data_IF_651381497225
#
_entry.id   IF_651381497225
#
_cell.length_a   1.000
_cell.length_b   1.000
_cell.length_c   1.000
_cell.angle_alpha   90.00
_cell.angle_beta   90.00
_cell.angle_gamma   90.00
#
_symmetry.space_group_name_H-M   'P 1'
#
loop_
_entity.id
_entity.type
_entity.pdbx_description
1 polymer ?
#
# COMPACT_ATOMS: atom_id res chain seq x y z
N UNK A 1 9.19 -18.26 -0.14
CA UNK A 1 8.73 -17.69 1.07
C UNK A 1 8.14 -19.40 0.75
N UNK A 2 7.78 -20.16 2.14
CA UNK A 2 7.28 -21.15 2.71
C UNK A 2 5.82 -21.03 2.33
N UNK A 3 5.74 -22.52 1.71
CA UNK A 3 3.59 -22.44 1.61
C UNK A 3 3.18 -23.18 3.03
N UNK A 4 3.53 -23.42 3.70
CA UNK A 4 3.41 -24.59 4.65
C UNK A 4 3.08 -22.81 5.49
N UNK A 5 3.78 -21.84 5.77
CA UNK A 5 3.12 -20.68 6.88
C UNK A 5 1.97 -20.30 6.27
N UNK A 6 1.39 -20.20 5.24
CA UNK A 6 0.19 -20.16 4.10
C UNK A 6 -1.08 -20.63 4.45
N UNK A 7 -0.43 -22.01 4.52
CA UNK A 7 -1.33 -22.97 4.86
C UNK A 7 -1.83 -22.92 6.19
N UNK A 8 -0.94 -22.60 6.98
CA UNK A 8 -1.28 -22.96 8.10
C UNK A 8 -2.17 -21.52 9.06
N UNK A 9 -2.22 -20.32 8.37
CA UNK A 9 -2.69 -19.09 8.45
C UNK A 9 -4.30 -19.43 8.09
N UNK A 10 -4.30 -20.28 6.80
CA UNK A 10 -5.69 -20.59 6.14
C UNK A 10 -6.30 -21.47 7.20
N UNK A 11 -5.67 -22.53 7.59
CA UNK A 11 -6.32 -23.28 8.03
C UNK A 11 -6.57 -22.82 9.59
N UNK A 12 -5.79 -22.15 10.68
CA UNK A 12 -6.49 -21.17 11.43
C UNK A 12 -7.59 -20.24 11.18
N UNK A 13 -7.73 -19.61 10.33
CA UNK A 13 -9.21 -18.71 9.40
C UNK A 13 -10.11 -19.83 9.64
N UNK A 14 -9.77 -21.07 9.02
CA UNK A 14 -11.14 -21.71 8.94
C UNK A 14 -11.64 -23.03 10.12
N UNK A 15 -10.61 -22.74 10.88
CA UNK A 15 -11.29 -23.54 12.02
C UNK A 15 -12.23 -22.09 12.90
N UNK A 16 -11.29 -21.19 12.57
CA UNK A 16 -12.49 -19.70 13.36
C UNK A 16 -13.82 -19.69 12.59
N UNK A 17 -14.00 -19.98 11.24
CA UNK A 17 -14.75 -19.69 10.24
C UNK A 17 -16.36 -20.96 11.04
N UNK A 18 -15.65 -22.21 10.61
CA UNK A 18 -16.52 -23.35 11.28
C UNK A 18 -16.84 -23.65 12.71
N UNK A 19 -16.40 -22.56 13.79
CA UNK A 19 -17.35 -22.94 14.96
C UNK A 19 -17.84 -21.19 14.97
N UNK A 20 -17.84 -20.30 13.97
CA UNK A 20 -18.56 -19.08 13.86
C UNK A 20 -19.58 -19.73 13.08
N UNK A 21 -19.98 -20.58 12.32
CA UNK A 21 -21.15 -21.08 11.40
C UNK A 21 -22.01 -22.16 12.39
N UNK A 22 -21.91 -22.58 13.08
CA UNK A 22 -22.30 -23.35 14.44
C UNK A 22 -23.33 -22.50 15.16
N UNK A 23 -22.91 -21.62 15.74
CA UNK A 23 -23.56 -20.32 16.62
C UNK A 23 -24.98 -19.81 16.01
N UNK A 24 -25.71 -20.52 16.43
CA UNK A 24 -27.06 -19.97 15.60
C UNK A 24 -27.69 -18.24 16.38
N UNK A 25 -27.38 -18.05 17.20
CA UNK A 25 -27.90 -16.97 17.99
C UNK A 25 -26.61 -15.74 18.22
N UNK A 26 -25.33 -15.49 17.50
CA UNK A 26 -24.38 -14.36 17.97
C UNK A 26 -24.97 -13.25 18.18
N UNK A 27 -24.27 -12.65 19.19
CA UNK A 27 -24.02 -10.74 19.28
C UNK A 27 -23.58 -10.41 18.24
N UNK A 28 -24.32 -9.24 17.66
CA UNK A 28 -24.13 -8.85 16.51
C UNK A 28 -22.51 -8.24 16.37
N UNK A 29 -21.43 -8.01 17.23
CA UNK A 29 -20.11 -7.66 17.47
C UNK A 29 -19.26 -8.70 16.92
N UNK A 30 -20.17 -10.28 17.10
CA UNK A 30 -19.40 -11.51 17.18
C UNK A 30 -19.69 -11.74 15.42
N UNK A 31 -20.84 -11.83 14.86
CA UNK A 31 -21.35 -11.47 13.72
C UNK A 31 -20.59 -10.68 12.55
N UNK A 32 -19.79 -9.61 12.87
CA UNK A 32 -19.61 -8.57 11.99
C UNK A 32 -18.01 -9.17 12.10
N UNK A 33 -17.27 -10.02 13.42
CA UNK A 33 -16.29 -10.38 13.33
C UNK A 33 -15.71 -11.43 12.52
N UNK A 34 -16.97 -13.29 12.74
CA UNK A 34 -17.14 -13.92 11.62
C UNK A 34 -16.81 -13.70 10.14
N UNK A 35 -17.91 -12.44 9.69
CA UNK A 35 -17.93 -12.49 8.16
C UNK A 35 -16.09 -11.39 8.00
N UNK A 36 -15.47 -10.97 8.83
CA UNK A 36 -14.36 -10.19 8.76
C UNK A 36 -13.07 -11.02 8.58
N UNK A 37 -13.71 -12.70 9.00
CA UNK A 37 -12.53 -13.76 9.29
C UNK A 37 -12.77 -14.41 7.81
N UNK A 38 -14.58 -14.65 7.23
CA UNK A 38 -14.31 -14.72 6.00
C UNK A 38 -13.92 -14.03 4.85
N UNK A 39 -13.77 -12.87 5.23
CA UNK A 39 -13.35 -11.75 4.03
C UNK A 39 -12.04 -12.33 4.25
N UNK A 40 -10.90 -12.21 5.33
CA UNK A 40 -9.82 -12.60 5.56
C UNK A 40 -9.52 -13.87 4.66
N UNK A 41 -9.80 -14.97 4.81
CA UNK A 41 -10.24 -16.07 3.95
C UNK A 41 -9.96 -15.73 2.68
N UNK A 42 -10.38 -15.19 2.31
CA UNK A 42 -10.89 -14.81 0.60
C UNK A 42 -9.49 -14.22 0.09
N UNK A 43 -8.73 -13.65 1.12
CA UNK A 43 -7.47 -12.80 0.67
C UNK A 43 -6.47 -14.09 0.93
N UNK A 44 -6.31 -14.71 1.78
CA UNK A 44 -5.29 -15.36 2.16
C UNK A 44 -5.66 -16.82 1.00
N UNK A 45 -6.31 -17.09 0.64
CA UNK A 45 -6.50 -17.72 -0.18
C UNK A 45 -5.78 -17.28 -1.78
N UNK A 46 -5.88 -16.43 -1.84
CA UNK A 46 -5.50 -15.53 -3.58
C UNK A 46 -4.08 -15.76 -3.06
N UNK A 47 -3.68 -15.64 -2.05
CA UNK A 47 -2.02 -15.36 -1.25
C UNK A 47 -1.33 -16.71 -1.81
N UNK A 48 -2.40 -17.52 -1.26
CA UNK A 48 -2.03 -19.42 -1.29
C UNK A 48 -1.97 -19.52 -2.43
N UNK A 49 -2.80 -19.66 -3.59
CA UNK A 49 -3.31 -19.66 -5.34
C UNK A 49 -1.85 -19.43 -5.71
N UNK A 50 -1.70 -17.70 -5.93
CA UNK A 50 -0.56 -17.01 -6.31
C UNK A 50 1.19 -18.13 -5.89
N UNK A 51 1.27 -17.96 -4.81
CA UNK A 51 2.05 -19.25 -4.14
C UNK A 51 2.44 -20.17 -5.15
N UNK A 52 0.98 -20.64 -5.09
CA UNK A 52 1.07 -22.10 -5.53
C UNK A 52 1.69 -22.23 -7.02
N UNK A 53 1.16 -21.16 -7.87
CA UNK A 53 1.07 -21.06 -8.89
C UNK A 53 2.29 -20.84 -9.77
N UNK A 54 3.14 -19.87 -8.47
CA UNK A 54 3.95 -19.00 -9.27
C UNK A 54 5.74 -18.78 -8.01
N UNK A 55 5.46 -19.71 -7.26
CA UNK A 55 6.10 -19.82 -6.25
C UNK A 55 7.78 -21.33 -5.79
N UNK A 56 7.18 -21.98 -6.63
CA UNK A 56 7.67 -22.81 -7.00
C UNK A 56 8.92 -22.94 -8.15
N UNK A 57 8.90 -21.84 -8.39
CA UNK A 57 10.26 -21.21 -9.91
C UNK A 57 11.51 -20.54 -8.98
N UNK A 58 12.49 -21.34 -8.35
CA UNK A 58 13.61 -21.17 -7.52
C UNK A 58 14.08 -19.91 -8.36
N UNK A 59 14.16 -19.33 -9.77
CA UNK A 59 14.91 -18.49 -9.88
C UNK A 59 14.73 -16.76 -9.88
N UNK A 60 13.28 -16.80 -9.63
CA UNK A 60 12.55 -15.48 -9.64
C UNK A 60 11.55 -15.82 -8.52
N UNK A 61 12.54 -14.89 -7.37
CA UNK A 61 11.73 -14.62 -5.81
C UNK A 61 11.27 -12.98 -6.51
N UNK A 62 9.67 -13.37 -6.57
CA UNK A 62 8.35 -12.23 -6.41
C UNK A 62 8.32 -11.44 -5.86
N UNK A 63 8.73 -11.46 -4.22
CA UNK A 63 9.32 -10.24 -3.37
C UNK A 63 10.65 -10.55 -3.08
N UNK A 64 10.96 -9.41 -2.60
CA UNK A 64 12.70 -9.41 -2.35
C UNK A 64 12.31 -9.62 -0.69
N UNK A 65 13.64 -9.89 -0.07
CA UNK A 65 13.89 -10.54 0.82
C UNK A 65 13.44 -10.02 2.48
N UNK A 66 13.13 -8.24 2.29
CA UNK A 66 12.47 -7.65 3.40
C UNK A 66 11.45 -7.75 3.22
N UNK A 67 10.30 -7.44 1.85
CA UNK A 67 9.10 -8.09 1.58
C UNK A 67 8.63 -9.53 2.03
N UNK A 68 10.21 -10.47 1.69
CA UNK A 68 9.20 -12.06 2.45
C UNK A 68 8.93 -11.95 3.72
N UNK A 69 10.11 -11.50 4.48
CA UNK A 69 9.85 -11.13 5.73
C UNK A 69 9.21 -10.68 6.66
N UNK A 70 8.20 -9.32 6.00
CA UNK A 70 7.17 -8.68 6.75
C UNK A 70 5.97 -9.42 5.74
N UNK A 71 6.14 -10.40 5.08
CA UNK A 71 4.70 -10.71 5.09
C UNK A 71 4.61 -12.12 5.45
N UNK A 72 5.58 -12.87 5.67
CA UNK A 72 5.68 -13.68 6.99
C UNK A 72 5.31 -13.04 8.24
N UNK A 73 5.42 -11.77 8.77
CA UNK A 73 5.11 -11.36 9.74
C UNK A 73 3.67 -11.30 9.74
N UNK A 74 3.21 -10.88 9.02
CA UNK A 74 2.02 -10.31 8.71
C UNK A 74 0.94 -11.81 8.48
N UNK A 75 1.39 -12.77 8.13
CA UNK A 75 0.63 -14.47 8.40
C UNK A 75 1.02 -14.76 9.55
N UNK A 76 2.22 -14.63 10.35
CA UNK A 76 1.72 -14.95 11.91
C UNK A 76 0.74 -14.18 12.35
N UNK A 77 1.00 -12.54 12.61
CA UNK A 77 -0.21 -11.78 13.04
C UNK A 77 -1.75 -12.50 12.85
N UNK A 78 -2.03 -12.57 11.29
CA UNK A 78 -3.46 -13.20 10.91
C UNK A 78 -3.75 -14.75 11.49
N UNK A 79 -2.64 -15.45 12.00
CA UNK A 79 -2.43 -17.07 12.41
C UNK A 79 -3.16 -16.56 13.88
N UNK A 80 -2.18 -15.47 14.77
CA UNK A 80 -2.62 -15.05 16.03
C UNK A 80 -3.79 -14.75 16.27
N UNK A 81 -4.26 -13.63 15.14
CA UNK A 81 -5.84 -13.27 15.67
C UNK A 81 -6.85 -14.61 15.11
N UNK A 82 -6.43 -15.35 14.17
CA UNK A 82 -7.55 -16.07 13.82
C UNK A 82 -7.45 -17.28 15.23
N UNK A 83 -6.48 -17.30 15.63
CA UNK A 83 -6.60 -17.99 17.19
C UNK A 83 -7.28 -17.44 18.15
N UNK A 84 -6.73 -15.98 18.48
CA UNK A 84 -7.94 -15.17 19.60
C UNK A 84 -9.53 -15.32 19.01
N UNK A 85 -9.61 -15.24 17.60
CA UNK A 85 -11.12 -15.32 17.40
C UNK A 85 -11.70 -16.86 17.26
N UNK A 86 -11.17 -17.87 17.11
CA UNK A 86 -11.24 -19.52 17.20
C UNK A 86 -11.41 -19.62 19.25
N UNK A 87 -10.76 -18.57 19.81
CA UNK A 87 -11.21 -19.38 21.45
C UNK A 87 -12.33 -18.39 22.28
N UNK A 88 -12.68 -17.30 20.96
CA UNK A 88 -13.55 -16.76 21.48
C UNK A 88 -14.89 -16.94 20.80
N UNK A 89 -15.41 -17.95 19.80
CA UNK A 89 -16.46 -18.54 19.43
C UNK A 89 -16.46 -19.51 19.84
N UNK A 90 -14.87 -20.70 20.48
CA UNK A 90 -15.35 -21.93 20.58
C UNK A 90 -16.03 -21.98 22.68
N UNK A 91 -15.57 -20.51 23.41
CA UNK A 91 -16.12 -19.94 24.13
C UNK A 91 -17.79 -19.60 24.61
N UNK A 92 -18.06 -19.31 23.59
CA UNK A 92 -19.56 -18.76 23.48
C UNK A 92 -20.06 -20.18 22.78
N UNK A 93 -19.49 -21.22 22.03
CA UNK A 93 -20.33 -22.20 21.28
C UNK A 93 -20.37 -23.04 22.94
N UNK A 94 -19.64 -23.27 23.59
CA UNK A 94 -19.03 -24.25 25.36
C UNK A 94 -19.93 -23.74 26.04
N UNK A 95 -20.98 -22.24 26.12
CA UNK A 95 -21.43 -21.40 27.08
C UNK A 95 -19.85 -21.63 28.54
N UNK A 96 -18.80 -21.48 27.89
CA UNK A 96 -17.88 -21.08 29.02
C UNK A 96 -17.90 -19.80 29.27
N UNK A 97 -17.61 -19.62 30.53
CA UNK A 97 -17.85 -17.83 31.05
C UNK A 97 -16.09 -17.85 31.50
N UNK A 98 -15.65 -18.80 31.46
CA UNK A 98 -13.95 -18.34 31.91
C UNK A 98 -13.05 -19.41 32.04
N UNK A 99 -11.82 -19.27 31.58
CA UNK A 99 -11.04 -20.70 31.30
C UNK A 99 -10.16 -20.90 32.78
N UNK A 100 -10.10 -19.88 33.58
CA UNK A 100 -9.60 -19.77 34.77
C UNK A 100 -10.35 -20.39 36.05
N UNK A 101 -11.84 -20.99 35.49
CA UNK A 101 -12.91 -20.83 36.46
C UNK A 101 -13.44 -22.34 36.53
N UNK A 102 -13.33 -22.73 35.10
CA UNK A 102 -14.60 -23.42 34.76
C UNK A 102 -15.76 -23.19 34.78
N UNK A 103 -16.35 -22.07 34.55
CA UNK A 103 -17.60 -21.67 35.33
C UNK A 103 -18.59 -21.67 33.76
N UNK A 104 -19.49 -22.51 33.97
CA UNK A 104 -20.81 -22.61 32.77
C UNK A 104 -21.97 -21.64 32.94
N UNK A 105 -22.43 -20.96 31.80
CA UNK A 105 -23.53 -20.44 32.17
C UNK A 105 -24.91 -21.34 32.13
N UNK A 106 -25.40 -21.19 33.57
CA UNK A 106 -26.94 -21.73 33.40
C UNK A 106 -27.91 -21.78 32.78
N UNK A 107 -28.04 -20.07 32.21
CA UNK A 107 -29.09 -19.75 31.15
C UNK A 107 -28.42 -19.42 29.81
N UNK A 108 -28.20 -19.70 28.39
CA UNK A 108 -27.71 -19.10 27.30
C UNK A 108 -27.93 -17.47 26.69
N UNK A 109 -28.86 -16.98 27.52
CA UNK A 109 -29.14 -15.50 27.83
C UNK A 109 -27.96 -14.84 28.42
N UNK A 110 -28.03 -15.41 29.67
CA UNK A 110 -26.23 -15.27 30.44
C UNK A 110 -25.20 -14.96 30.02
N UNK A 111 -25.07 -16.29 28.85
CA UNK A 111 -23.89 -15.78 28.11
C UNK A 111 -23.80 -14.59 27.26
N UNK A 112 -25.01 -14.63 26.84
CA UNK A 112 -25.04 -13.35 26.02
C UNK A 112 -24.55 -11.48 26.58
N UNK A 113 -25.15 -12.58 28.01
CA UNK A 113 -25.59 -10.61 29.14
C UNK A 113 -24.09 -10.73 29.39
N UNK A 114 -23.24 -11.91 29.83
CA UNK A 114 -21.92 -12.03 30.22
C UNK A 114 -20.57 -11.76 29.63
N UNK A 115 -20.65 -11.75 27.97
CA UNK A 115 -20.20 -11.06 27.25
C UNK A 115 -20.41 -9.94 26.56
N UNK A 116 -21.70 -9.22 27.26
CA UNK A 116 -21.85 -7.69 27.03
C UNK A 116 -21.41 -7.52 27.83
N UNK A 117 -21.52 -7.60 29.10
CA UNK A 117 -21.26 -6.92 30.51
C UNK A 117 -20.01 -6.94 31.23
N UNK A 118 -18.99 -8.24 31.45
CA UNK A 118 -18.25 -8.67 31.92
C UNK A 118 -16.74 -9.21 31.19
N UNK A 119 -16.96 -9.55 29.80
CA UNK A 119 -15.74 -9.43 29.18
C UNK A 119 -15.93 -8.22 28.27
N UNK A 120 -16.26 -7.18 28.82
CA UNK A 120 -16.40 -5.90 28.28
C UNK A 120 -14.82 -5.64 28.62
N UNK A 121 -14.01 -5.67 27.35
CA UNK A 121 -14.08 -4.17 26.39
C UNK A 121 -14.91 -4.79 25.07
N UNK A 122 -16.16 -3.87 24.40
CA UNK A 122 -15.92 -3.74 23.62
C UNK A 122 -15.02 -3.40 22.49
N UNK A 123 -14.16 -2.78 22.87
CA UNK A 123 -12.79 -1.70 22.46
C UNK A 123 -11.86 -3.50 22.15
N UNK A 124 -11.68 -4.29 22.98
CA UNK A 124 -11.03 -5.37 22.89
C UNK A 124 -11.47 -6.46 21.51
N UNK A 125 -12.90 -6.45 21.56
CA UNK A 125 -13.13 -7.16 20.23
C UNK A 125 -13.11 -5.98 18.57
N UNK A 126 -13.22 -5.05 19.05
CA UNK A 126 -13.08 -3.65 17.89
C UNK A 126 -11.31 -4.02 17.81
N UNK A 127 -10.55 -4.03 18.41
CA UNK A 127 -9.64 -3.70 18.22
C UNK A 127 -9.02 -5.38 17.38
N UNK A 128 -9.22 -6.58 17.59
CA UNK A 128 -8.90 -7.46 16.90
C UNK A 128 -9.67 -7.75 16.05
N UNK A 129 -10.93 -6.93 15.73
CA UNK A 129 -11.48 -6.48 14.72
C UNK A 129 -10.58 -5.66 13.52
N UNK A 130 -9.96 -4.66 14.05
CA UNK A 130 -9.20 -3.45 13.46
C UNK A 130 -7.83 -4.13 13.32
N UNK A 131 -7.35 -5.16 13.96
CA UNK A 131 -6.17 -6.00 13.21
C UNK A 131 -6.16 -6.74 12.08
N UNK A 132 -7.33 -7.53 12.44
CA UNK A 132 -7.99 -8.44 11.32
C UNK A 132 -7.86 -7.76 9.71
N UNK A 133 -8.84 -6.54 10.05
CA UNK A 133 -8.63 -5.46 9.02
C UNK A 133 -7.14 -4.40 8.11
N UNK A 134 -6.56 -4.58 9.22
CA UNK A 134 -5.35 -4.25 9.27
C UNK A 134 -4.40 -4.72 8.03
N UNK A 135 -4.52 -6.24 8.75
CA UNK A 135 -3.89 -7.27 8.14
C UNK A 135 -4.14 -7.78 6.94
N UNK A 136 -5.55 -7.75 6.31
CA UNK A 136 -6.44 -7.74 5.47
C UNK A 136 -5.72 -6.84 4.45
N UNK A 137 -5.51 -5.37 4.84
CA UNK A 137 -5.24 -4.86 4.05
C UNK A 137 -3.57 -4.81 3.63
N UNK A 138 -2.74 -5.13 4.73
CA UNK A 138 -1.16 -5.09 4.44
C UNK A 138 -1.10 -6.70 3.41
N UNK A 139 -1.86 -7.17 3.46
CA UNK A 139 -1.85 -8.61 2.61
C UNK A 139 -2.08 -8.50 0.90
N UNK A 140 -3.15 -7.73 1.23
CA UNK A 140 -4.06 -6.72 -0.06
C UNK A 140 -3.05 -6.25 -1.07
N UNK A 141 -2.58 -5.20 -0.13
CA UNK A 141 -1.03 -4.61 -1.05
C UNK A 141 -0.01 -5.37 -1.35
N UNK A 142 0.68 -6.07 -0.11
CA UNK A 142 1.32 -7.37 -0.85
C UNK A 142 0.31 -7.93 -2.24
N UNK A 143 -0.41 -8.34 -2.11
CA UNK A 143 -0.99 -9.14 -3.77
C UNK A 143 -0.25 -8.06 -4.97
N UNK A 144 -0.73 -6.81 -4.58
CA UNK A 144 -0.56 -6.03 -5.54
C UNK A 144 0.99 -6.12 -6.47
N UNK A 145 1.83 -5.96 -4.91
CA UNK A 145 3.06 -6.05 -5.35
C UNK A 145 3.61 -7.35 -5.74
N UNK A 146 3.34 -8.56 -5.87
CA UNK A 146 3.60 -9.57 -6.53
C UNK A 146 2.75 -10.25 -7.40
N UNK A 147 1.68 -9.26 -7.79
CA UNK A 147 1.77 -9.07 -9.14
C UNK A 147 1.84 -8.05 -10.02
N UNK A 148 2.62 -7.00 -9.47
CA UNK A 148 3.83 -6.15 -10.08
C UNK A 148 5.51 -6.72 -10.80
N UNK A 149 5.55 -7.35 -9.58
CA UNK A 149 6.62 -8.22 -9.78
C UNK A 149 6.65 -9.35 -11.08
N UNK A 150 5.00 -10.43 -11.16
CA UNK A 150 5.61 -11.26 -11.95
C UNK A 150 5.31 -10.14 -13.60
N UNK A 151 4.24 -9.46 -13.55
CA UNK A 151 3.83 -9.26 -15.22
C UNK A 151 5.24 -8.01 -15.36
N UNK A 152 6.45 -7.06 -14.88
CA UNK A 152 7.67 -6.89 -15.06
C UNK A 152 8.50 -8.06 -15.33
N UNK A 153 8.32 -9.02 -15.15
CA UNK A 153 9.01 -10.89 -15.23
C UNK A 153 8.71 -11.08 -16.51
N UNK A 154 7.29 -11.20 -16.87
CA UNK A 154 7.00 -11.46 -18.35
C UNK A 154 7.26 -10.75 -19.44
N UNK A 155 7.22 -9.02 -19.17
CA UNK A 155 7.98 -7.66 -20.03
C UNK A 155 9.34 -8.71 -20.49
N UNK A 156 10.13 -8.63 -19.37
CA UNK A 156 11.50 -9.36 -19.12
C UNK A 156 12.25 -10.25 -20.21
N UNK A 157 11.06 -11.19 -20.43
CA UNK A 157 11.08 -12.70 -20.92
C UNK A 157 10.52 -12.49 -22.45
N UNK A 158 9.65 -11.33 -22.57
CA UNK A 158 9.56 -11.41 -24.06
C UNK A 158 10.35 -10.04 -24.90
N UNK A 159 11.16 -9.56 -23.93
CA UNK A 159 12.73 -8.57 -24.81
C UNK A 159 13.25 -9.02 -24.94
N UNK A 160 13.55 -10.46 -24.57
CA UNK A 160 14.72 -11.26 -24.67
C UNK A 160 14.63 -12.71 -24.91
N UNK A 161 13.79 -13.04 -26.52
CA UNK A 161 13.74 -14.18 -26.90
C UNK A 161 15.42 -14.63 -26.89
N UNK A 162 15.34 -15.84 -26.62
CA UNK A 162 16.66 -16.25 -26.29
C UNK A 162 16.62 -16.71 -27.89
N UNK A 163 17.73 -16.72 -28.84
CA UNK A 163 18.14 -16.99 -30.25
C UNK A 163 18.11 -18.62 -30.18
N UNK A 164 16.82 -18.88 -30.52
CA UNK A 164 16.70 -20.66 -30.51
C UNK A 164 17.36 -20.83 -32.10
N UNK A 165 18.23 -21.39 -31.85
CA UNK A 165 19.34 -21.51 -33.29
C UNK A 165 18.26 -22.73 -33.90
N UNK A 166 17.34 -22.41 -34.83
CA UNK A 166 16.67 -23.33 -35.59
C UNK A 166 17.31 -23.93 -36.93
N UNK A 167 17.97 -24.86 -36.99
CA UNK A 167 17.75 -25.77 -37.86
C UNK A 167 16.70 -27.06 -37.85
N UNK A 168 16.51 -26.72 -39.30
CA UNK A 168 15.58 -27.86 -39.97
C UNK A 168 13.96 -28.71 -39.36
N UNK A 169 12.68 -28.34 -40.29
CA UNK A 169 12.72 -28.91 -40.57
C UNK A 169 10.78 -29.25 -40.16
N UNK A 170 9.80 -28.81 -41.16
CA UNK A 170 8.83 -29.17 -41.83
C UNK A 170 7.70 -30.34 -40.64
N UNK A 171 6.77 -30.03 -40.01
CA UNK A 171 5.38 -30.63 -39.53
C UNK A 171 4.46 -30.00 -38.90
N UNK A 172 3.02 -29.68 -39.54
CA UNK A 172 1.97 -29.64 -39.60
C UNK A 172 1.61 -29.11 -38.83
N UNK A 173 0.52 -27.60 -39.01
CA UNK A 173 -0.31 -26.67 -38.21
C UNK A 173 -1.33 -27.68 -37.06
N UNK A 174 -1.43 -27.62 -36.42
CA UNK A 174 -2.20 -27.56 -35.08
C UNK A 174 -3.17 -27.09 -34.28
N UNK A 175 -4.35 -26.06 -34.48
CA UNK A 175 -4.41 -25.28 -33.76
C UNK A 175 -4.36 -25.32 -32.32
N UNK A 176 -3.25 -24.70 -31.41
CA UNK A 176 -3.34 -25.14 -29.84
C UNK A 176 -5.06 -24.11 -29.48
N UNK A 177 -6.11 -24.65 -29.10
CA UNK A 177 -6.80 -24.25 -28.06
C UNK A 177 -6.06 -23.30 -26.97
N UNK A 178 -6.83 -22.02 -27.75
CA UNK A 178 -5.96 -20.44 -26.83
C UNK A 178 -6.43 -21.03 -25.40
N UNK A 179 -6.46 -21.21 -24.41
CA UNK A 179 -6.80 -20.99 -23.08
C UNK A 179 -6.89 -19.82 -22.41
N UNK A 180 -8.55 -19.40 -22.63
CA UNK A 180 -8.96 -18.53 -21.78
C UNK A 180 -8.75 -18.42 -20.67
N UNK A 181 -7.73 -17.37 -20.34
CA UNK A 181 -7.76 -16.65 -18.93
C UNK A 181 -9.10 -15.45 -18.36
N UNK A 182 -9.11 -16.23 -17.53
CA UNK A 182 -10.41 -15.81 -17.04
C UNK A 182 -10.59 -14.53 -16.94
N UNK A 183 -11.30 -13.68 -17.16
CA UNK A 183 -11.42 -11.94 -17.23
C UNK A 183 -11.74 -12.10 -15.43
N UNK A 184 -10.99 -11.41 -14.90
CA UNK A 184 -11.17 -10.75 -13.12
C UNK A 184 -12.24 -10.52 -13.18
N UNK A 185 -13.26 -10.89 -12.15
CA UNK A 185 -14.37 -10.58 -11.67
C UNK A 185 -14.41 -9.40 -11.00
N UNK A 186 -15.43 -8.75 -11.17
CA UNK A 186 -15.19 -7.05 -10.35
C UNK A 186 -15.45 -7.26 -8.46
N UNK A 187 -14.35 -6.63 -8.23
CA UNK A 187 -14.55 -6.84 -6.73
C UNK A 187 -15.59 -6.80 -6.31
N UNK A 188 -16.04 -7.17 -5.18
CA UNK A 188 -16.97 -7.03 -4.31
C UNK A 188 -17.11 -5.48 -3.61
N UNK A 189 -17.56 -4.87 -4.05
CA UNK A 189 -17.87 -3.26 -3.33
C UNK A 189 -17.46 -3.13 -1.93
N UNK A 190 -16.49 -2.08 -1.39
CA UNK A 190 -16.36 -2.31 0.31
C UNK A 190 -18.01 -1.60 0.65
N UNK A 191 -17.88 -2.70 1.69
CA UNK A 191 -19.33 -2.63 2.95
C UNK A 191 -19.13 -1.09 3.41
N UNK A 192 -19.80 -0.47 3.15
CA UNK A 192 -19.98 0.85 4.14
C UNK A 192 -19.25 0.51 5.99
N UNK A 193 -18.41 0.02 5.83
CA UNK A 193 -18.04 0.41 7.44
C UNK A 193 -18.03 1.56 8.05
N UNK A 194 -18.29 1.91 9.45
CA UNK A 194 -18.69 3.60 9.89
C UNK A 194 -17.45 4.31 9.40
N UNK A 195 -17.65 5.57 9.35
CA UNK A 195 -16.14 6.51 8.93
C UNK A 195 -15.42 6.31 10.23
N UNK A 196 -14.32 6.46 9.81
CA UNK A 196 -12.98 6.10 10.78
C UNK A 196 -13.44 7.52 11.44
N UNK A 197 -13.45 7.66 12.83
CA UNK A 197 -13.44 9.36 13.53
C UNK A 197 -12.06 9.95 13.07
N UNK A 198 -10.86 8.99 13.16
CA UNK A 198 -9.58 9.67 12.92
C UNK A 198 -9.72 10.75 11.63
N UNK A 199 -9.23 12.13 12.16
CA UNK A 199 -9.84 13.27 11.42
C UNK A 199 -8.66 14.07 10.33
N UNK A 200 -7.24 13.44 11.02
CA UNK A 200 -5.51 14.19 10.83
C UNK A 200 -4.64 12.77 10.14
N UNK A 201 -4.76 12.42 9.37
CA UNK A 201 -3.99 11.37 8.62
C UNK A 201 -2.69 12.27 8.30
N UNK A 202 -1.16 11.19 8.56
CA UNK A 202 -0.05 12.07 8.14
C UNK A 202 0.66 11.52 6.77
N UNK A 203 1.00 12.09 5.95
CA UNK A 203 1.64 11.62 4.84
C UNK A 203 2.98 11.81 4.37
N UNK A 204 3.65 11.07 4.24
CA UNK A 204 5.23 11.25 3.53
C UNK A 204 5.49 10.76 2.21
N UNK A 205 6.17 11.40 1.02
CA UNK A 205 6.11 10.76 -0.09
C UNK A 205 7.61 10.46 -0.23
N UNK A 206 8.25 9.35 -0.20
CA UNK A 206 9.46 9.29 -0.13
C UNK A 206 10.44 8.57 -1.76
N UNK A 207 11.13 9.52 -2.36
CA UNK A 207 12.51 8.40 -3.23
C UNK A 207 13.71 8.76 -2.50
N UNK A 208 14.50 8.19 -4.27
CA UNK A 208 16.06 8.12 -3.15
C UNK A 208 16.50 9.82 -2.77
N UNK A 209 16.34 10.49 -3.56
CA UNK A 209 16.91 12.02 -3.14
C UNK A 209 16.14 13.16 -3.04
N UNK A 210 15.02 13.11 -2.60
CA UNK A 210 13.70 14.15 -2.87
C UNK A 210 13.98 15.61 -3.26
N UNK A 211 14.50 15.25 -4.71
CA UNK A 211 14.36 16.40 -5.45
C UNK A 211 12.92 16.44 -6.71
N UNK A 212 13.09 15.03 -6.71
CA UNK A 212 12.05 14.98 -8.09
C UNK A 212 9.99 14.21 -7.76
N UNK A 213 10.20 13.08 -8.12
CA UNK A 213 8.88 12.23 -7.70
C UNK A 213 8.34 12.46 -6.45
N UNK A 214 9.02 12.61 -5.21
CA UNK A 214 8.27 12.48 -3.28
C UNK A 214 7.58 14.12 -4.00
N UNK A 215 8.55 15.25 -4.60
CA UNK A 215 8.74 16.58 -4.70
C UNK A 215 7.13 17.10 -5.04
N UNK A 216 7.31 16.31 -6.19
CA UNK A 216 6.02 16.63 -7.30
C UNK A 216 4.36 15.86 -6.70
N UNK A 217 4.75 14.94 -6.09
CA UNK A 217 3.70 14.33 -5.02
C UNK A 217 3.13 15.06 -3.87
N UNK A 218 4.31 15.31 -3.39
CA UNK A 218 3.48 16.40 -1.90
C UNK A 218 3.02 18.15 -2.77
N UNK A 219 3.57 18.53 -3.49
CA UNK A 219 3.09 19.55 -4.18
C UNK A 219 1.50 19.24 -4.89
N UNK A 220 1.58 18.43 -5.62
CA UNK A 220 0.01 17.98 -5.82
C UNK A 220 -0.93 17.46 -5.09
N UNK A 221 -0.72 16.48 -4.10
CA UNK A 221 -1.62 16.78 -2.75
C UNK A 221 -1.83 17.95 -1.74
N UNK A 222 -0.54 18.78 -1.97
CA UNK A 222 -1.38 20.34 -1.10
C UNK A 222 -2.40 21.12 -2.53
N UNK A 223 -1.26 21.04 -3.83
CA UNK A 223 -2.88 21.59 -4.52
C UNK A 223 -3.94 21.11 -4.11
N UNK A 224 -4.51 19.75 -4.15
CA UNK A 224 -5.96 18.83 -3.91
C UNK A 224 -6.38 19.34 -2.32
N UNK A 225 -5.28 19.26 -1.77
CA UNK A 225 -5.94 19.97 -0.22
C UNK A 225 -6.40 21.74 -0.49
N UNK A 226 -5.45 22.39 -1.02
CA UNK A 226 -6.44 23.42 -1.15
C UNK A 226 -7.77 23.74 -1.85
N UNK A 227 -7.95 22.59 -3.00
CA UNK A 227 -8.61 22.98 -3.69
C UNK A 227 -10.31 22.52 -3.39
N UNK A 228 -10.10 21.18 -2.32
CA UNK A 228 -10.90 20.87 -1.51
C UNK A 228 -11.33 21.96 -0.61
N UNK A 229 -10.45 22.55 0.47
CA UNK A 229 -10.47 23.62 1.20
C UNK A 229 -11.96 25.11 0.65
N UNK A 230 -11.64 24.84 -0.62
CA UNK A 230 -12.12 26.48 -1.47
C UNK A 230 -13.50 25.72 -1.95
N UNK A 231 -13.75 24.47 -1.75
CA UNK A 231 -15.16 23.71 -1.77
C UNK A 231 -15.98 23.90 -0.98
N UNK A 232 -15.93 24.15 0.03
CA UNK A 232 -16.27 24.43 1.19
C UNK A 232 -16.61 23.06 2.38
N UNK A 233 -17.49 23.52 3.16
CA UNK A 233 -17.84 22.78 4.39
C UNK A 233 -18.54 21.28 3.39
N UNK A 234 -19.04 21.20 2.14
CA UNK A 234 -19.15 20.01 1.67
C UNK A 234 -18.32 18.53 1.33
N UNK A 235 -17.03 19.46 1.09
CA UNK A 235 -15.77 18.54 0.79
C UNK A 235 -14.44 18.46 1.65
N UNK A 236 -14.61 17.55 1.92
CA UNK A 236 -13.61 16.60 3.05
C UNK A 236 -12.13 16.16 2.84
N UNK A 237 -11.93 16.82 3.63
CA UNK A 237 -10.05 16.89 3.75
C UNK A 237 -9.58 16.23 4.78
N UNK A 238 -8.46 15.07 4.88
CA UNK A 238 -8.59 14.04 5.97
C UNK A 238 -7.48 13.85 6.40
N UNK A 239 -6.38 15.13 5.20
CA UNK A 239 -5.00 14.93 5.69
C UNK A 239 -4.51 16.27 6.37
N UNK A 240 -3.52 16.00 7.36
CA UNK A 240 -3.62 17.14 8.25
C UNK A 240 -1.95 17.60 8.17
N UNK A 241 -1.26 16.56 7.44
CA UNK A 241 0.34 17.11 7.24
C UNK A 241 0.62 16.01 6.07
N UNK A 242 1.53 16.82 4.66
CA UNK A 242 2.07 16.46 4.19
C UNK A 242 3.20 16.72 3.34
N UNK A 243 4.20 15.89 3.83
CA UNK A 243 5.42 15.78 3.18
C UNK A 243 6.64 14.75 2.40
N UNK A 244 7.62 15.41 2.18
CA UNK A 244 8.14 14.03 0.98
C UNK A 244 9.71 14.32 2.16
N UNK A 245 10.47 13.26 1.80
CA UNK A 245 12.00 13.33 2.05
C UNK A 245 12.66 12.68 1.35
N UNK A 246 13.72 12.01 1.32
CA UNK A 246 15.20 11.13 0.32
C UNK A 246 15.31 10.04 1.06
N UNK A 247 15.11 9.02 1.00
CA UNK A 247 15.80 7.59 1.39
C UNK A 247 17.41 8.10 1.56
N UNK A 248 18.18 8.28 0.33
CA UNK A 248 19.77 8.50 0.38
C UNK A 248 20.16 10.22 0.33
N UNK A 249 19.64 10.75 1.20
CA UNK A 249 19.99 11.90 1.83
C UNK A 249 20.42 12.64 2.94
N UNK A 250 21.68 13.07 3.36
CA UNK A 250 22.10 13.14 4.93
C UNK A 250 21.38 14.86 5.52
N UNK A 251 21.16 15.38 4.76
CA UNK A 251 20.65 17.05 5.20
C UNK A 251 19.31 16.28 6.22
N UNK A 252 19.27 16.85 7.45
CA UNK A 252 18.06 16.40 8.45
C UNK A 252 18.04 14.94 8.59
N UNK A 253 18.60 14.10 7.85
CA UNK A 253 18.70 13.08 8.64
C UNK A 253 19.24 12.70 9.99
N UNK A 254 18.60 11.71 10.55
CA UNK A 254 19.61 10.84 11.90
C UNK A 254 19.71 9.48 11.86
N UNK A 255 19.47 8.97 10.61
CA UNK A 255 19.30 7.39 10.93
C UNK A 255 20.39 7.19 9.40
N UNK A 256 20.98 8.40 8.51
CA UNK A 256 22.15 7.77 7.73
C UNK A 256 22.78 6.52 8.30
N UNK A 257 23.21 5.94 9.41
CA UNK A 257 24.20 5.30 9.72
C UNK A 257 23.75 4.09 9.92
N UNK A 258 22.76 3.86 10.01
CA UNK A 258 21.57 2.62 9.69
C UNK A 258 21.85 2.39 8.51
N UNK A 259 21.26 3.53 7.37
CA UNK A 259 20.58 3.49 5.59
C UNK A 259 22.13 2.97 5.24
N UNK A 260 22.96 3.44 5.57
CA UNK A 260 24.67 3.01 4.85
C UNK A 260 25.15 1.87 5.37
N UNK A 261 25.00 1.93 6.43
CA UNK A 261 25.91 0.28 7.23
C UNK A 261 25.05 -0.52 7.61
N UNK A 262 23.66 -0.61 8.02
CA UNK A 262 23.23 -1.39 8.72
C UNK A 262 22.07 -2.42 7.92
N UNK A 263 21.49 -1.66 6.98
CA UNK A 263 20.67 -2.33 6.35
C UNK A 263 21.69 -3.56 5.18
N UNK A 264 20.68 -4.40 5.27
CA UNK A 264 20.87 -5.51 4.24
C UNK A 264 20.45 -5.27 3.16
N UNK A 265 20.87 -4.73 2.00
CA UNK A 265 20.61 -4.70 0.86
C UNK A 265 20.08 -5.76 -0.11
N UNK A 266 18.90 -6.10 -0.72
CA UNK A 266 18.51 -7.61 -1.25
C UNK A 266 19.22 -7.48 -2.61
N UNK A 267 20.10 -6.10 -3.44
CA UNK A 267 20.82 -6.37 -4.60
C UNK A 267 21.52 -4.86 -4.50
N UNK A 268 22.38 -5.13 -4.71
CA UNK A 268 23.83 -3.90 -4.92
C UNK A 268 22.75 -2.49 -5.23
N UNK A 269 21.94 -2.89 -6.36
CA UNK A 269 21.49 -1.69 -6.79
C UNK A 269 19.57 -1.32 -6.46
N UNK A 270 19.70 -1.98 -4.94
CA UNK A 270 19.08 -1.03 -4.35
C UNK A 270 19.54 0.02 -3.19
N UNK A 271 20.96 0.08 -3.25
CA UNK A 271 21.81 0.72 -2.66
C UNK A 271 22.26 1.73 -3.55
N UNK A 272 21.92 3.23 -2.59
CA UNK A 272 22.76 4.41 -4.03
C UNK A 272 23.50 4.79 -2.91
N UNK A 273 24.60 5.59 -3.63
CA UNK A 273 25.54 6.73 -2.48
C UNK A 273 24.70 7.82 -1.84
N UNK A 274 24.69 7.90 -0.74
CA UNK A 274 24.53 9.03 0.08
C UNK A 274 24.95 10.17 -0.43
N UNK A 275 24.10 11.31 -0.89
CA UNK A 275 24.23 12.51 -0.75
C UNK A 275 24.28 13.64 0.02
N UNK A 276 25.09 14.89 0.35
CA UNK A 276 24.39 15.78 1.31
C UNK A 276 22.79 16.13 1.46
N UNK A 277 22.08 16.25 0.45
CA UNK A 277 21.47 17.06 0.20
C UNK A 277 21.41 18.47 0.04
N UNK A 278 19.75 19.09 0.71
CA UNK A 278 19.81 20.65 0.93
C UNK A 278 19.92 21.32 -0.74
N UNK A 279 19.81 20.68 -1.95
CA UNK A 279 19.46 20.67 -3.40
C UNK A 279 18.35 21.15 -3.67
N UNK A 280 18.02 21.87 -4.45
CA UNK A 280 16.58 22.24 -4.96
C UNK A 280 15.67 21.62 -5.29
N UNK A 281 14.51 21.29 -5.82
CA UNK A 281 13.40 20.61 -6.92
C UNK A 281 14.40 20.71 -8.02
N UNK A 282 13.70 19.34 -8.51
CA UNK A 282 14.01 19.48 -10.44
C UNK A 282 13.06 20.30 -10.90
N UNK A 283 13.66 21.52 -11.72
CA UNK A 283 12.92 22.70 -12.10
C UNK A 283 12.23 21.96 -13.05
N UNK A 284 12.13 21.02 -13.73
CA UNK A 284 11.88 20.11 -15.29
C UNK A 284 10.45 19.69 -14.87
N UNK A 285 10.30 18.57 -13.32
CA UNK A 285 8.96 18.13 -13.00
C UNK A 285 8.81 18.95 -12.25
N UNK A 286 9.06 19.94 -11.17
CA UNK A 286 7.82 20.99 -10.67
C UNK A 286 7.38 21.75 -12.26
N UNK A 287 8.02 22.48 -13.04
CA UNK A 287 7.08 22.90 -14.15
C UNK A 287 6.40 21.82 -14.50
N UNK A 288 6.57 20.55 -15.04
CA UNK A 288 5.77 19.69 -15.56
C UNK A 288 4.46 19.51 -14.42
N UNK A 289 4.38 20.22 -13.66
CA UNK A 289 3.16 20.06 -12.61
C UNK A 289 2.65 21.03 -12.84
N UNK A 290 3.06 22.44 -12.64
CA UNK A 290 2.35 23.97 -12.46
C UNK A 290 2.51 24.51 -14.04
N UNK A 291 3.09 24.25 -15.16
CA UNK A 291 2.67 24.70 -16.11
C UNK A 291 1.66 24.19 -16.91
N UNK A 292 1.23 23.40 -16.69
CA UNK A 292 -0.07 22.79 -17.15
C UNK A 292 -1.21 23.50 -16.66
N UNK A 293 -2.08 24.40 -18.15
CA UNK A 293 -3.28 24.89 -18.14
C UNK A 293 -4.36 24.46 -17.60
N UNK A 294 -4.80 22.83 -17.43
CA UNK A 294 -5.81 22.46 -16.83
C UNK A 294 -6.06 22.77 -15.75
N UNK A 295 -5.00 23.78 -14.81
CA UNK A 295 -5.70 23.93 -13.87
C UNK A 295 -5.20 25.09 -13.21
N UNK A 296 -6.17 26.21 -13.64
CA UNK A 296 -5.25 27.65 -13.57
C UNK A 296 -6.16 28.11 -12.26
N UNK A 297 -5.73 27.80 -11.18
CA UNK A 297 -6.16 27.87 -9.84
C UNK A 297 -5.10 28.74 -9.27
N UNK A 298 -5.70 30.48 -9.05
CA UNK A 298 -5.16 31.27 -8.01
C UNK A 298 -4.30 30.94 -7.09
N UNK A 299 -4.27 30.03 -6.33
CA UNK A 299 -3.99 29.33 -5.16
C UNK A 299 -2.30 28.54 -5.61
N UNK A 300 -2.36 28.45 -7.01
CA UNK A 300 -1.04 26.91 -7.47
C UNK A 300 0.11 28.34 -7.33
N UNK A 301 0.16 29.45 -7.29
CA UNK A 301 1.21 30.22 -7.37
C UNK A 301 2.03 29.64 -6.41
N UNK A 302 1.67 30.27 -4.97
CA UNK A 302 1.29 30.64 -3.89
C UNK A 302 2.07 29.31 -3.53
N UNK A 303 1.44 27.86 -4.00
CA UNK A 303 2.29 26.28 -3.45
C UNK A 303 3.48 26.30 -4.15
N UNK A 304 3.52 26.65 -5.79
CA UNK A 304 4.59 26.51 -6.48
C UNK A 304 5.74 27.27 -5.95
N UNK A 305 5.64 28.29 -5.77
CA UNK A 305 6.78 29.06 -4.66
C UNK A 305 7.08 28.48 -3.31
N UNK A 306 6.45 28.06 -2.54
CA UNK A 306 6.71 26.89 -1.34
C UNK A 306 7.38 25.68 -2.32
N UNK A 307 7.32 25.35 -2.67
CA UNK A 307 7.49 23.98 -3.04
C UNK A 307 8.96 23.93 -3.77
N UNK A 308 8.67 24.99 -4.60
CA UNK A 308 10.27 25.58 -5.11
C UNK A 308 11.59 26.38 -4.24
N UNK A 309 11.12 26.79 -3.15
CA UNK A 309 12.06 26.96 -2.10
C UNK A 309 12.24 25.90 -1.18
N UNK A 310 11.87 24.36 -1.39
CA UNK A 310 12.00 23.51 -0.75
C UNK A 310 13.39 22.95 -0.63
N UNK A 311 13.91 22.57 -0.18
CA UNK A 311 15.56 21.85 0.04
C UNK A 311 15.44 20.08 0.01
N UNK A 312 16.38 19.51 -0.67
CA UNK A 312 15.83 17.90 -0.21
C UNK A 312 16.62 17.76 1.13
N UNK A 313 15.86 16.99 1.98
CA UNK A 313 16.22 16.52 3.01
C UNK A 313 16.05 14.59 3.21
N UNK A 314 16.67 14.55 4.51
CA UNK A 314 16.39 13.12 4.41
C UNK A 314 15.38 12.41 5.51
N UNK A 315 15.30 11.12 5.63
CA UNK A 315 14.43 10.85 6.89
C UNK A 315 15.16 10.73 8.40
N UNK A 316 14.05 10.97 9.06
CA UNK A 316 14.06 11.13 10.20
C UNK A 316 14.07 9.91 11.09
N UNK A 317 14.56 9.60 12.11
CA UNK A 317 14.13 8.04 12.81
C UNK A 317 12.78 7.53 13.74
N UNK A 318 12.22 8.56 13.70
CA UNK A 318 10.76 8.78 14.15
C UNK A 318 9.84 8.31 13.00
N UNK A 319 10.04 8.52 11.99
CA UNK A 319 9.52 8.70 11.06
C UNK A 319 7.98 7.43 11.06
N UNK A 320 8.44 6.59 11.31
CA UNK A 320 7.21 5.75 11.39
C UNK A 320 6.45 5.50 12.83
N UNK A 321 6.65 6.40 13.32
CA UNK A 321 5.49 7.24 14.68
C UNK A 321 5.14 8.22 13.88
N UNK A 322 5.41 8.89 13.31
CA UNK A 322 5.09 10.16 13.16
C UNK A 322 4.02 10.50 12.37
N UNK A 323 4.16 9.29 10.81
CA UNK A 323 3.38 9.43 9.72
C UNK A 323 2.44 7.87 9.75
N UNK A 324 0.66 8.01 9.18
CA UNK A 324 0.62 7.16 8.94
C UNK A 324 1.05 6.16 7.82
N UNK A 325 1.02 6.75 6.77
CA UNK A 325 1.13 6.45 5.46
C UNK A 325 2.67 7.33 4.83
N UNK A 326 3.78 6.41 4.52
CA UNK A 326 4.54 6.49 3.92
C UNK A 326 4.89 5.63 2.41
N UNK A 327 4.57 6.84 1.66
CA UNK A 327 4.40 6.36 0.52
C UNK A 327 5.64 6.51 -0.69
N UNK A 328 6.05 5.19 -1.44
CA UNK A 328 7.02 5.46 -2.25
C UNK A 328 6.60 5.02 -3.84
N UNK A 329 7.38 4.96 -4.81
CA UNK A 329 7.27 5.00 -6.31
C UNK A 329 7.81 3.21 -7.33
N UNK A 330 8.37 2.96 -6.08
CA UNK A 330 9.27 1.74 -6.80
C UNK A 330 9.13 0.51 -5.97
N UNK A 331 9.32 -0.93 -6.30
CA UNK A 331 9.29 -1.88 -5.77
C UNK A 331 10.28 -2.08 -4.40
N UNK A 332 11.16 -1.33 -4.87
CA UNK A 332 12.78 -1.81 -4.46
C UNK A 332 12.50 -0.15 -3.23
N UNK A 333 12.14 0.88 -3.63
CA UNK A 333 11.67 1.85 -2.71
C UNK A 333 10.91 1.66 -1.54
N UNK A 334 10.04 0.44 -1.83
CA UNK A 334 9.38 -0.37 -1.05
C UNK A 334 9.86 -1.11 -0.01
N UNK A 335 10.93 -1.92 -0.49
CA UNK A 335 11.66 -3.10 0.29
C UNK A 335 12.72 -2.64 0.93
N UNK A 336 13.17 -1.10 0.13
CA UNK A 336 14.33 -0.79 1.11
C UNK A 336 13.66 0.21 2.70
N UNK A 337 12.48 0.77 2.56
CA UNK A 337 11.40 1.27 3.85
C UNK A 337 11.29 0.40 4.49
N UNK A 338 10.77 -1.05 4.03
CA UNK A 338 10.44 -2.06 5.17
C UNK A 338 11.62 -2.49 5.82
N UNK A 339 12.59 -2.91 5.42
CA UNK A 339 14.14 -2.77 5.81
C UNK A 339 14.17 -1.98 6.81
N UNK A 340 14.29 -0.81 6.39
CA UNK A 340 15.15 0.21 7.10
C UNK A 340 14.00 0.60 8.39
N UNK A 341 12.06 -0.01 8.65
CA UNK A 341 10.80 -0.33 9.66
C UNK A 341 11.68 -1.04 10.77
N UNK A 342 11.95 -2.28 9.70
CA UNK A 342 12.64 -3.50 10.89
C UNK A 342 13.76 -3.22 11.87
N UNK A 343 14.73 -2.64 11.04
CA UNK A 343 15.60 -2.30 11.39
C UNK A 343 15.77 -1.80 12.62
N UNK A 344 14.37 -0.21 12.40
CA UNK A 344 14.55 0.56 13.69
C UNK A 344 13.39 -0.26 14.89
N UNK A 345 12.74 -0.69 14.45
CA UNK A 345 11.66 -1.48 15.28
C UNK A 345 12.93 -2.24 15.97
N UNK A 346 13.61 -3.34 15.68
CA UNK A 346 14.92 -3.89 16.62
C UNK A 346 15.60 -3.25 17.79
N UNK A 347 15.91 -1.70 17.02
CA UNK A 347 16.25 -0.44 18.04
C UNK A 347 15.35 0.09 18.82
N UNK A 348 14.08 -0.56 19.58
CA UNK A 348 13.00 0.01 20.38
C UNK A 348 12.41 1.25 19.21
N UNK A 349 12.48 1.76 18.51
CA UNK A 349 11.58 2.81 17.77
C UNK A 349 10.63 1.98 17.00
N UNK A 350 9.61 1.66 17.61
CA UNK A 350 8.36 1.28 17.58
C UNK A 350 7.38 2.38 17.40
N UNK A 351 6.71 2.19 16.33
CA UNK A 351 5.53 3.35 16.09
C UNK A 351 4.05 2.63 16.67
N UNK A 352 3.38 3.46 16.86
CA UNK A 352 2.21 3.25 17.30
C UNK A 352 0.65 2.21 16.57
N UNK A 353 0.29 1.49 16.79
CA UNK A 353 -0.33 0.61 16.16
C UNK A 353 -0.85 1.23 14.49
N UNK A 354 -1.08 0.61 13.45
CA UNK A 354 -1.09 1.28 12.39
C UNK A 354 -1.05 2.54 11.76
N UNK A 355 0.52 3.14 12.15
CA UNK A 355 1.33 4.05 12.13
C UNK A 355 2.25 3.55 10.75
N UNK A 356 3.13 4.49 10.51
CA UNK A 356 4.22 3.91 9.55
C UNK A 356 4.08 2.67 8.31
N UNK A 357 2.83 3.07 7.99
CA UNK A 357 2.44 2.09 6.80
C UNK A 357 2.82 2.25 5.40
N UNK A 358 4.19 1.45 5.08
CA UNK A 358 5.08 1.66 3.55
C UNK A 358 3.90 1.33 2.54
N UNK A 359 3.51 1.85 1.59
CA UNK A 359 3.00 1.86 0.12
C UNK A 359 3.55 1.84 -1.10
N UNK A 360 3.32 1.27 -1.74
CA UNK A 360 3.91 1.69 -3.08
C UNK A 360 2.45 2.64 -4.00
N UNK A 361 2.70 3.68 -4.33
CA UNK A 361 2.20 4.23 -5.12
C UNK A 361 1.42 3.72 -6.60
N UNK A 362 2.67 3.07 -6.97
CA UNK A 362 1.71 2.26 -8.49
C UNK A 362 0.90 1.37 -8.23
N UNK A 363 0.50 1.08 -6.91
CA UNK A 363 -0.86 0.26 -6.63
C UNK A 363 -2.41 0.82 -7.10
N UNK A 364 -2.31 1.96 -7.31
CA UNK A 364 -3.25 2.85 -7.16
C UNK A 364 -3.20 3.29 -8.71
N UNK A 365 -2.61 2.94 -9.32
CA UNK A 365 -2.30 3.19 -10.67
C UNK A 365 -3.65 2.24 -11.88
N UNK A 366 -4.20 2.31 -12.59
CA UNK A 366 -5.48 1.47 -13.46
C UNK A 366 -4.05 0.68 -14.30
N UNK A 367 -4.38 -1.08 -13.75
CA UNK A 367 -3.61 -2.41 -14.12
C UNK A 367 -3.33 -2.30 -15.64
N UNK A 368 -1.95 -2.22 -15.84
CA UNK A 368 -1.83 -2.06 -17.56
C UNK A 368 -1.53 -3.78 -17.62
N UNK A 369 -2.37 -4.53 -18.10
CA UNK A 369 -1.99 -6.36 -17.99
C UNK A 369 -2.00 -6.83 -16.42
N UNK A 370 -2.83 -5.93 -15.50
CA UNK A 370 -3.13 -6.77 -14.41
C UNK A 370 -2.50 -6.50 -13.21
N UNK A 371 -0.98 -5.73 -13.45
CA UNK A 371 -0.28 -4.93 -12.50
C UNK A 371 0.17 -3.79 -12.31
N UNK A 372 0.56 -3.55 -10.86
CA UNK A 372 1.01 -2.31 -10.72
C UNK A 372 2.54 -1.71 -11.18
N UNK A 373 2.27 -0.41 -11.42
CA UNK A 373 3.34 -0.02 -12.41
C UNK A 373 4.32 0.83 -11.54
N UNK A 374 5.74 0.53 -11.53
CA UNK A 374 6.57 1.09 -10.90
C UNK A 374 6.48 2.79 -11.51
N UNK A 375 6.53 3.50 -10.50
CA UNK A 375 6.74 4.78 -11.45
C UNK A 375 8.09 5.48 -10.74
N UNK A 376 9.03 4.83 -12.38
CA UNK A 376 10.41 5.60 -12.02
C UNK A 376 10.59 7.02 -12.75
N UNK A 377 11.93 7.22 -12.08
CA UNK A 377 12.48 8.42 -11.99
C UNK A 377 12.30 8.58 -13.92
N UNK A 378 12.25 10.04 -14.07
CA UNK A 378 12.97 9.85 -15.48
C UNK A 378 14.26 10.03 -15.80
N UNK A 379 14.83 9.25 -16.79
CA UNK A 379 16.10 9.19 -16.94
C UNK A 379 16.81 10.27 -18.17
N UNK A 380 17.89 11.21 -17.07
CA UNK A 380 18.45 12.03 -18.61
C UNK A 380 18.88 11.19 -19.72
N UNK A 381 18.46 12.00 -20.24
CA UNK A 381 19.21 11.25 -22.01
C UNK A 381 20.51 12.41 -22.58
N UNK A 382 21.18 11.83 -23.24
CA UNK A 382 22.03 12.54 -23.97
C UNK A 382 21.36 13.50 -25.10
N UNK A 383 21.99 14.43 -25.01
CA UNK A 383 21.35 15.47 -26.02
C UNK A 383 22.37 15.49 -27.46
N UNK A 384 21.78 16.20 -28.19
CA UNK A 384 22.74 16.32 -29.52
C UNK A 384 24.30 16.81 -29.09
N UNK A 385 24.30 17.79 -28.07
CA UNK A 385 25.34 18.73 -27.57
C UNK A 385 26.14 18.10 -26.51
N UNK A 386 25.81 16.25 -25.98
CA UNK A 386 25.99 15.65 -25.38
C UNK A 386 26.22 15.70 -24.12
N UNK A 387 24.93 17.04 -23.68
CA UNK A 387 24.57 17.68 -22.48
C UNK A 387 23.26 16.35 -21.92
N UNK A 388 23.65 15.96 -20.46
CA UNK A 388 22.59 15.24 -20.07
C UNK A 388 21.00 15.92 -19.84
N UNK A 389 20.05 15.71 -20.76
CA UNK A 389 19.21 16.93 -20.24
C UNK A 389 17.81 15.68 -20.39
N UNK A 390 16.76 16.06 -18.92
CA UNK A 390 16.07 15.85 -18.81
C UNK A 390 14.52 16.15 -19.58
N UNK A 391 13.84 15.40 -20.27
CA UNK A 391 12.49 16.61 -21.82
C UNK A 391 11.31 16.60 -20.53
N UNK A 392 11.13 18.01 -20.85
CA UNK A 392 9.38 18.14 -20.20
C UNK A 392 8.70 16.99 -20.54
N UNK A 393 8.82 16.60 -21.69
CA UNK A 393 7.45 15.75 -22.02
C UNK A 393 7.43 14.72 -21.47
N UNK A 394 8.68 13.71 -21.27
CA UNK A 394 9.02 12.81 -20.43
C UNK A 394 8.39 13.19 -18.89
N UNK A 395 8.60 14.19 -18.27
CA UNK A 395 8.22 14.76 -16.84
C UNK A 395 6.60 14.69 -17.01
N UNK A 396 6.06 15.31 -18.01
CA UNK A 396 4.51 15.90 -18.44
C UNK A 396 3.84 14.01 -18.06
N UNK A 397 4.44 13.09 -18.61
CA UNK A 397 3.65 11.97 -18.83
C UNK A 397 3.70 10.92 -16.97
N UNK A 398 5.03 10.90 -16.28
CA UNK A 398 5.03 10.98 -14.67
C UNK A 398 4.21 11.49 -13.93
N UNK A 399 4.56 12.96 -14.57
CA UNK A 399 3.35 13.82 -13.48
C UNK A 399 1.72 13.28 -13.78
N UNK A 400 1.66 12.88 -14.42
CA UNK A 400 0.02 12.35 -15.11
C UNK A 400 -0.51 10.56 -14.46
N UNK A 401 1.14 9.99 -14.30
CA UNK A 401 0.94 8.71 -13.31
C UNK A 401 0.41 8.60 -12.09
N UNK A 402 1.75 10.24 -11.54
CA UNK A 402 1.46 10.41 -9.98
C UNK A 402 0.23 11.07 -9.44
N UNK A 403 -0.23 11.78 -10.91
CA UNK A 403 -1.89 12.42 -10.24
C UNK A 403 -2.90 11.61 -10.63
N UNK A 404 -2.33 9.99 -10.65
CA UNK A 404 -3.94 9.08 -11.63
C UNK A 404 -3.36 8.31 -9.96
N UNK A 405 -2.68 8.03 -9.70
CA UNK A 405 -2.62 6.99 -8.87
C UNK A 405 -2.41 8.06 -7.17
N UNK A 406 -1.82 9.30 -7.32
CA UNK A 406 -2.65 9.79 -5.53
C UNK A 406 -3.90 9.78 -5.86
N UNK A 407 -5.00 10.58 -7.18
CA UNK A 407 -6.45 10.44 -6.79
C UNK A 407 -7.05 8.98 -6.12
N UNK A 408 -6.46 8.12 -6.98
CA UNK A 408 -6.50 6.58 -6.48
C UNK A 408 -6.75 6.40 -5.03
N UNK A 409 -5.68 6.65 -4.76
CA UNK A 409 -4.97 6.97 -3.20
C UNK A 409 -6.29 7.78 -2.40
N UNK A 410 -6.09 9.05 -2.64
CA UNK A 410 -7.25 9.90 -2.02
C UNK A 410 -8.87 9.37 -2.13
N UNK A 411 -8.87 8.10 -3.30
CA UNK A 411 -10.30 8.06 -3.30
C UNK A 411 -10.55 6.73 -2.14
N UNK A 412 -9.58 5.65 -2.42
CA UNK A 412 -9.40 4.47 -1.78
C UNK A 412 -8.52 4.55 0.32
N UNK A 413 -8.09 5.60 0.20
CA UNK A 413 -7.81 5.35 1.31
C UNK A 413 -8.67 6.96 2.57
N UNK A 414 -8.33 7.65 2.11
CA UNK A 414 -9.14 8.94 2.70
C UNK A 414 -10.74 9.07 2.28
N UNK A 415 -11.39 8.27 1.50
CA UNK A 415 -12.60 7.96 0.68
C UNK A 415 -12.84 9.78 0.72
N UNK A 416 -11.77 10.24 -0.28
CA UNK A 416 -11.91 12.02 -0.80
C UNK A 416 -12.60 12.12 -2.35
N UNK A 417 -13.58 12.46 -2.74
CA UNK A 417 -14.09 12.66 -3.97
C UNK A 417 -13.41 13.98 -4.07
N UNK A 418 -13.35 14.56 -5.41
CA UNK A 418 -12.87 15.62 -6.22
C UNK A 418 -13.97 16.29 -5.87
N UNK A 419 -13.68 17.45 -5.24
CA UNK A 419 -15.07 18.67 -5.80
C UNK A 419 -15.05 19.22 -7.19
N UNK A 420 -15.95 19.38 -7.53
CA UNK A 420 -17.01 19.93 -8.79
C UNK A 420 -16.85 21.41 -8.69
N UNK A 421 -16.12 21.32 -10.57
CA UNK A 421 -15.26 22.42 -10.94
C UNK A 421 -16.53 24.03 -10.79
N UNK A 422 -17.75 23.39 -10.72
CA UNK A 422 -19.09 24.61 -10.42
C UNK A 422 -19.22 25.11 -8.75
N UNK A 423 -18.75 23.95 -7.87
CA UNK A 423 -18.81 24.57 -6.62
C UNK A 423 -17.43 25.42 -6.87
N UNK A 424 -16.53 25.62 -7.38
CA UNK A 424 -15.27 26.80 -7.42
C UNK A 424 -15.28 27.99 -7.81
N UNK A 425 -16.52 28.48 -8.61
CA UNK A 425 -16.89 29.42 -9.67
C UNK A 425 -16.60 29.34 -10.53
N UNK A 426 -15.59 28.38 -10.97
CA UNK A 426 -15.04 28.35 -12.30
C UNK A 426 -16.11 27.74 -13.11
N UNK A 427 -16.50 29.33 -14.02
CA UNK A 427 -17.49 28.89 -15.12
C UNK A 427 -17.00 28.64 -15.71
N UNK A 428 -16.64 27.63 -17.12
CA UNK A 428 -16.09 26.79 -17.95
C UNK A 428 -14.79 26.89 -18.34
N UNK A 429 -14.33 25.41 -18.23
CA UNK A 429 -13.81 24.60 -19.08
C UNK A 429 -14.27 23.63 -19.65
N UNK A 430 -14.93 23.38 -20.52
CA UNK A 430 -15.17 22.07 -21.34
C UNK A 430 -14.32 20.83 -20.76
N UNK A 431 -14.70 19.62 -20.42
CA UNK A 431 -14.61 18.46 -20.35
C UNK A 431 -13.64 17.64 -21.70
N UNK A 432 -12.44 17.59 -21.05
CA UNK A 432 -11.20 16.71 -22.11
C UNK A 432 -11.21 15.39 -21.24
N UNK A 433 -12.28 14.70 -21.86
CA UNK A 433 -11.94 13.28 -21.22
C UNK A 433 -11.41 12.98 -22.36
N UNK A 434 -10.37 12.18 -21.48
CA UNK A 434 -9.10 11.02 -22.07
C UNK A 434 -7.74 11.84 -22.26
#
# INVERSE_FOLDING_TARGET
MDIGTIITAVEAVNKAIEIYKRIDDLPQQMTKLGERMERQKTVLLQVEAFIRQYGGDSDYPILQSGQTADLKRILGNIKDNAGRVYDLFDRVEKDILSREHNLQFRHKWAAQIWFALVEKQPDKIQDIMDEIKHDRKELSDYIGIMNSGLAAQILKKQKNPTPTNNNNNNGSNKPTKEIAIPKPRPKPSPSVSPLPTRRDYKVLFVDPRNQARSVVAEAYLKLNAQLTRKAGAKAVWRIKSMHSAGFFVRNRSNITDIIDKELDYSQPSNRFPLVDGAEPPNPVAMAALFDNNSYPYSFKKGIQEKMTAKRSCGLRRDIFKNYDYIIVFTNREHENMVKLKEALYKKGENGERGKGRVLHLGMYTPLRNGAPRDIVTVAPRKGDDGKTVERRSDWNMKVSEIKIAIRAFLKEEMRWEKPDETQLGMKGSAELTV
#
